data_IF_211127947369
#
_entry.id   IF_211127947369
#
_cell.length_a   1.000
_cell.length_b   1.000
_cell.length_c   1.000
_cell.angle_alpha   90.00
_cell.angle_beta   90.00
_cell.angle_gamma   90.00
#
_symmetry.space_group_name_H-M   'P 1'
#
loop_
_entity.id
_entity.type
_entity.pdbx_description
1 polymer ?
#
# COMPACT_ATOMS: atom_id res chain seq x y z
N UNK A 1 -10.07 0.19 -32.82
CA UNK A 1 -8.93 -1.52 -32.30
C UNK A 1 -8.53 -0.62 -30.35
N UNK A 2 -7.86 0.89 -30.32
CA UNK A 2 -7.36 0.66 -29.35
C UNK A 2 -8.47 1.33 -28.48
N UNK A 3 -9.48 2.06 -28.76
CA UNK A 3 -10.57 2.49 -26.80
C UNK A 3 -11.40 1.05 -26.65
N UNK A 4 -11.18 -0.13 -27.84
CA UNK A 4 -11.51 -1.02 -27.00
C UNK A 4 -10.78 -1.84 -26.51
N UNK A 5 -9.61 -2.07 -26.63
CA UNK A 5 -8.04 -2.53 -25.73
C UNK A 5 -8.18 -1.90 -24.69
N UNK A 6 -8.32 -0.63 -24.50
CA UNK A 6 -8.11 -0.21 -23.00
C UNK A 6 -9.96 -0.40 -22.38
N UNK A 7 -11.08 -0.56 -22.85
CA UNK A 7 -11.87 -0.60 -22.65
C UNK A 7 -12.03 -2.03 -21.79
N UNK A 8 -11.50 -2.88 -22.44
CA UNK A 8 -11.52 -4.41 -21.93
C UNK A 8 -10.52 -4.80 -20.57
N UNK A 9 -9.53 -4.07 -20.85
CA UNK A 9 -8.26 -4.03 -19.68
C UNK A 9 -9.06 -3.20 -18.51
N UNK A 10 -9.82 -2.26 -18.45
CA UNK A 10 -10.17 -1.45 -17.36
C UNK A 10 -11.11 -2.42 -16.93
N UNK A 11 -12.09 -3.43 -18.11
CA UNK A 11 -13.23 -4.35 -17.29
C UNK A 11 -12.76 -5.76 -16.39
N UNK A 12 -10.86 -6.15 -17.55
CA UNK A 12 -10.22 -7.07 -16.34
C UNK A 12 -9.92 -6.70 -14.80
N UNK A 13 -9.64 -5.25 -15.05
CA UNK A 13 -8.96 -4.91 -13.80
C UNK A 13 -10.23 -4.72 -12.87
N UNK A 14 -11.52 -4.05 -13.02
CA UNK A 14 -12.65 -3.83 -12.49
C UNK A 14 -13.13 -5.89 -11.78
N UNK A 15 -12.87 -6.43 -13.07
CA UNK A 15 -13.35 -7.65 -12.25
C UNK A 15 -11.78 -8.38 -11.24
N UNK A 16 -10.75 -8.21 -11.67
CA UNK A 16 -9.72 -8.53 -10.71
C UNK A 16 -9.96 -7.83 -9.25
N UNK A 17 -10.05 -6.45 -9.06
CA UNK A 17 -10.36 -5.92 -7.87
C UNK A 17 -11.14 -6.77 -7.07
N UNK A 18 -12.38 -6.62 -7.69
CA UNK A 18 -14.11 -7.87 -6.93
C UNK A 18 -13.32 -9.04 -6.44
N UNK A 19 -13.14 -9.49 -6.69
CA UNK A 19 -12.33 -11.09 -6.86
C UNK A 19 -11.31 -10.54 -5.52
N UNK A 20 -10.52 -9.98 -5.60
CA UNK A 20 -9.64 -9.85 -4.65
C UNK A 20 -10.10 -9.15 -3.15
N UNK A 21 -10.95 -8.15 -3.62
CA UNK A 21 -11.87 -7.51 -2.56
C UNK A 21 -12.28 -8.26 -1.56
N UNK A 22 -13.12 -9.53 -2.29
CA UNK A 22 -14.08 -10.48 -1.66
C UNK A 22 -13.07 -11.29 -1.21
N UNK A 23 -11.95 -11.79 -1.45
CA UNK A 23 -10.91 -12.95 -1.23
C UNK A 23 -10.61 -12.40 0.11
N UNK A 24 -9.93 -11.01 0.27
CA UNK A 24 -9.20 -10.32 1.31
C UNK A 24 -10.48 -10.33 2.56
N UNK A 25 -11.31 -9.89 2.20
CA UNK A 25 -12.25 -10.00 3.16
C UNK A 25 -12.77 -10.93 4.11
N UNK A 26 -12.92 -11.49 3.46
CA UNK A 26 -13.18 -13.08 3.91
C UNK A 26 -11.99 -14.19 4.72
N UNK A 27 -10.59 -14.03 3.83
CA UNK A 27 -9.53 -14.18 4.25
C UNK A 27 -9.25 -13.96 5.59
N UNK A 28 -9.43 -12.44 5.67
CA UNK A 28 -9.05 -12.05 7.20
C UNK A 28 -10.04 -11.98 8.16
N UNK A 29 -10.89 -12.36 7.75
CA UNK A 29 -12.42 -12.77 9.21
C UNK A 29 -12.00 -14.11 9.60
N UNK A 30 -11.29 -15.31 8.77
CA UNK A 30 -10.75 -16.41 9.17
C UNK A 30 -9.53 -16.13 10.72
N UNK A 31 -8.40 -14.96 10.06
CA UNK A 31 -7.38 -15.02 10.90
C UNK A 31 -8.01 -14.12 12.17
N UNK A 32 -9.24 -13.62 12.57
CA UNK A 32 -9.63 -12.85 13.52
C UNK A 32 -10.39 -14.25 14.52
N UNK A 33 -9.21 -14.61 15.23
CA UNK A 33 -9.07 -15.49 16.47
C UNK A 33 -9.36 -14.02 17.81
N UNK A 34 -10.55 -13.58 18.67
CA UNK A 34 -10.07 -12.78 19.56
C UNK A 34 -9.10 -13.06 20.67
N UNK A 35 -8.58 -14.74 20.87
CA UNK A 35 -7.74 -14.99 22.18
C UNK A 35 -6.84 -14.94 21.79
N UNK A 36 -6.10 -15.03 20.45
CA UNK A 36 -4.82 -15.04 20.31
C UNK A 36 -3.44 -14.59 20.46
N UNK A 37 -2.59 -14.77 20.06
CA UNK A 37 -1.42 -14.18 20.71
C UNK A 37 -0.78 -13.68 19.35
N UNK A 38 -1.49 -12.97 18.41
CA UNK A 38 -1.52 -12.48 17.14
C UNK A 38 -1.69 -11.08 16.70
N UNK A 39 -0.87 -10.38 15.75
CA UNK A 39 -1.52 -9.10 15.58
C UNK A 39 -2.75 -9.28 14.92
N UNK A 40 -3.64 -7.95 15.37
CA UNK A 40 -5.09 -7.73 15.20
C UNK A 40 -5.25 -7.34 13.47
N UNK A 41 -5.42 -7.96 12.20
CA UNK A 41 -5.50 -7.48 11.33
C UNK A 41 -6.57 -6.83 11.08
N UNK A 42 -6.27 -5.75 10.61
CA UNK A 42 -7.83 -4.45 10.27
C UNK A 42 -8.12 -4.92 8.39
N UNK A 43 -9.56 -4.61 7.93
CA UNK A 43 -9.62 -4.47 6.81
C UNK A 43 -8.89 -3.74 5.86
N UNK A 44 -8.41 -4.96 4.77
CA UNK A 44 -7.74 -4.61 4.08
C UNK A 44 -7.74 -3.40 3.15
N UNK A 45 -7.09 -2.61 2.68
CA UNK A 45 -7.05 -1.63 1.69
C UNK A 45 -6.43 -1.94 0.47
N UNK A 46 -6.99 -1.69 -0.70
CA UNK A 46 -6.65 -2.03 -2.05
C UNK A 46 -5.84 -0.53 -2.16
N UNK A 47 -4.52 -0.45 -2.97
CA UNK A 47 -3.60 0.38 -3.31
C UNK A 47 -3.17 0.33 -4.46
N UNK A 48 -2.41 1.28 -4.77
CA UNK A 48 -1.63 1.31 -6.31
C UNK A 48 -2.47 1.24 -7.23
N UNK A 49 -1.66 1.18 -8.74
CA UNK A 49 -2.57 1.48 -9.59
C UNK A 49 -3.43 0.61 -9.99
N UNK A 50 -3.77 -0.89 -10.15
CA UNK A 50 -4.41 -1.93 -10.35
C UNK A 50 -6.10 -1.54 -9.35
N UNK A 51 -5.91 -0.92 -8.23
CA UNK A 51 -7.04 -0.63 -7.70
C UNK A 51 -7.30 1.05 -7.98
N UNK A 52 -6.56 1.64 -8.44
CA UNK A 52 -6.80 3.11 -8.62
C UNK A 52 -7.95 3.02 -10.00
N UNK A 53 -7.62 1.90 -10.72
CA UNK A 53 -8.06 1.75 -11.75
C UNK A 53 -7.26 1.52 -13.37
N UNK A 54 -6.26 1.76 -13.02
CA UNK A 54 -5.29 1.88 -14.52
C UNK A 54 -3.89 0.71 -13.72
N UNK A 55 -3.16 0.73 -14.78
CA UNK A 55 -2.47 -0.44 -15.22
C UNK A 55 -1.42 -0.19 -16.14
N UNK A 56 0.13 -0.38 -15.99
CA UNK A 56 0.83 -0.19 -16.93
C UNK A 56 1.18 -1.62 -17.63
N UNK A 57 1.22 -2.49 -17.28
CA UNK A 57 1.27 -3.79 -17.47
C UNK A 57 -0.15 -4.48 -17.77
N UNK A 58 -0.02 -5.15 -19.08
CA UNK A 58 -1.52 -6.21 -19.24
C UNK A 58 -1.23 -7.12 -18.97
N UNK A 59 -0.48 -7.39 -18.90
CA UNK A 59 0.30 -9.15 -19.48
C UNK A 59 -0.27 -9.47 -17.83
N UNK A 60 0.52 -9.02 -16.91
CA UNK A 60 0.36 -9.31 -15.79
C UNK A 60 0.02 -8.43 -14.57
N UNK A 61 -0.91 -8.27 -14.05
CA UNK A 61 -1.73 -7.18 -12.92
C UNK A 61 -1.60 -7.90 -11.87
N UNK A 62 -0.60 -6.85 -10.48
CA UNK A 62 -0.49 -7.44 -9.46
C UNK A 62 -1.47 -6.23 -8.58
N UNK A 63 -2.45 -7.08 -7.99
CA UNK A 63 -3.15 -6.30 -6.96
C UNK A 63 -2.16 -6.31 -5.84
N UNK A 64 -2.29 -5.02 -5.40
CA UNK A 64 -2.02 -4.60 -3.91
C UNK A 64 -2.58 -4.22 -2.68
N UNK A 65 -2.70 -5.17 -1.64
CA UNK A 65 -3.44 -4.50 -0.66
C UNK A 65 -2.81 -4.73 1.16
N UNK A 66 -3.00 -3.33 1.28
CA UNK A 66 -2.32 -3.29 2.53
C UNK A 66 -3.83 -3.64 3.72
N UNK A 67 -2.60 -4.46 4.41
CA UNK A 67 -3.58 -5.01 5.75
C UNK A 67 -2.88 -4.48 6.94
N UNK A 68 -3.37 -3.45 7.88
CA UNK A 68 -3.20 -2.40 8.52
C UNK A 68 -3.32 -3.78 10.28
N UNK A 69 -2.38 -3.28 10.71
CA UNK A 69 -1.92 -4.09 11.77
C UNK A 69 -2.68 -2.95 12.99
N UNK A 70 -2.94 -3.99 14.11
CA UNK A 70 -3.20 -3.40 15.35
C UNK A 70 -2.71 -4.06 16.70
N UNK A 71 -1.71 -3.83 17.56
CA UNK A 71 -1.30 -4.84 18.75
C UNK A 71 -2.43 -5.64 18.85
N UNK A 72 -1.83 -6.71 19.78
CA UNK A 72 -2.61 -7.69 20.83
C UNK A 72 -3.14 -7.06 21.78
N UNK A 73 -4.08 -7.60 22.83
CA UNK A 73 -4.14 -7.11 24.17
C UNK A 73 -2.67 -7.20 24.80
N UNK A 74 -3.09 -6.13 25.58
CA UNK A 74 -1.81 -6.52 26.47
C UNK A 74 -0.64 -5.84 25.81
N UNK A 75 -0.26 -5.56 24.67
CA UNK A 75 0.83 -4.69 23.29
C UNK A 75 0.68 -3.78 23.28
N UNK A 76 1.13 -2.76 22.91
CA UNK A 76 1.19 -1.30 22.08
C UNK A 76 2.15 -1.26 21.37
N UNK A 77 2.00 -0.29 19.95
CA UNK A 77 2.91 -0.33 18.89
C UNK A 77 3.50 1.25 19.36
N UNK A 78 4.92 1.29 19.47
CA UNK A 78 5.24 2.72 19.22
C UNK A 78 6.14 2.86 18.06
N UNK A 79 5.81 3.84 17.36
CA UNK A 79 6.61 4.48 15.92
C UNK A 79 7.99 4.98 16.49
N UNK A 80 8.81 4.20 15.69
CA UNK A 80 10.02 5.45 16.05
C UNK A 80 10.28 5.46 14.58
N UNK A 81 10.31 6.95 13.88
CA UNK A 81 10.64 7.56 13.22
C UNK A 81 12.15 7.29 12.56
N UNK A 82 12.28 7.60 11.17
CA UNK A 82 13.97 7.55 11.06
C UNK A 82 14.49 8.84 11.30
N UNK A 83 15.92 8.76 12.00
CA UNK A 83 16.50 10.50 12.39
C UNK A 83 17.29 11.05 11.02
N UNK A 84 17.38 10.81 10.30
CA UNK A 84 17.93 11.23 8.98
C UNK A 84 17.01 12.16 8.40
N UNK A 85 15.91 13.11 8.96
CA UNK A 85 15.41 13.99 8.23
C UNK A 85 14.64 13.83 7.35
N UNK A 86 14.43 12.52 6.60
CA UNK A 86 14.03 12.43 5.00
C UNK A 86 12.71 11.93 5.38
N UNK A 87 11.94 13.01 4.39
CA UNK A 87 10.41 12.89 4.05
C UNK A 87 9.96 12.18 2.92
N UNK A 88 9.15 11.45 2.95
CA UNK A 88 9.07 9.95 4.02
C UNK A 88 10.19 9.33 4.69
N UNK A 89 10.21 9.29 5.43
CA UNK A 89 11.23 8.31 6.59
C UNK A 89 11.50 6.80 5.52
N UNK A 90 12.76 6.92 5.11
CA UNK A 90 12.81 4.81 4.74
C UNK A 90 13.57 4.66 5.84
N UNK A 91 13.80 4.56 6.85
CA UNK A 91 14.58 4.03 8.22
C UNK A 91 14.04 3.82 9.46
N UNK A 92 12.42 3.86 9.45
CA UNK A 92 11.37 3.69 10.43
C UNK A 92 11.18 2.52 10.91
N UNK A 93 10.94 2.34 12.48
CA UNK A 93 10.50 1.19 13.36
C UNK A 93 9.58 0.98 13.71
N UNK A 94 9.29 -0.03 14.37
CA UNK A 94 7.77 -0.06 15.51
C UNK A 94 8.20 -1.02 16.09
N UNK A 95 8.48 -0.49 17.44
CA UNK A 95 8.73 -0.72 18.88
C UNK A 95 7.61 -1.50 19.57
N UNK A 96 7.43 -2.97 19.65
CA UNK A 96 6.37 -3.39 20.84
C UNK A 96 6.83 -3.20 22.15
N UNK A 97 5.70 -2.46 23.02
CA UNK A 97 6.06 -2.48 24.25
C UNK A 97 4.89 -3.11 25.14
N UNK A 98 5.36 -4.15 25.89
CA UNK A 98 4.01 -4.51 27.10
C UNK A 98 3.02 -3.39 27.75
N UNK A 99 1.77 -3.51 27.52
CA UNK A 99 0.75 -2.62 28.56
C UNK A 99 0.41 -3.22 28.88
N UNK A 100 -0.04 -2.35 30.45
CA UNK A 100 -0.82 -3.15 31.85
C UNK A 100 -2.32 -3.21 30.66
N UNK A 101 -3.27 -4.06 32.10
CA UNK A 101 -4.39 -4.15 31.16
C UNK A 101 -5.04 -4.78 32.56
N UNK A 102 -4.65 -4.19 33.66
CA UNK A 102 -5.13 -3.85 35.02
C UNK A 102 -6.62 -3.02 34.65
N UNK A 103 -7.38 -2.83 35.79
CA UNK A 103 -8.40 -1.24 36.05
C UNK A 103 -8.11 -0.91 36.92
N UNK A 104 -7.25 0.16 37.23
CA UNK A 104 -6.73 0.90 38.57
C UNK A 104 -7.79 0.71 40.06
N UNK A 105 -9.10 0.51 39.59
CA UNK A 105 -9.75 -0.05 41.09
C UNK A 105 -9.99 -1.57 41.31
N UNK A 106 -8.78 -2.71 40.33
CA UNK A 106 -9.25 -3.85 40.30
C UNK A 106 -7.89 -4.88 41.00
N UNK A 107 -6.37 -3.06 41.81
CA UNK A 107 -5.71 -3.98 42.16
C UNK A 107 -6.02 -4.66 43.53
N UNK A 108 -7.06 -5.42 43.92
CA UNK A 108 -7.61 -6.41 44.60
C UNK A 108 -8.47 -7.48 43.83
N UNK A 109 -7.61 -8.29 43.50
CA UNK A 109 -7.97 -9.77 43.19
C UNK A 109 -7.38 -10.78 41.74
N UNK A 110 -6.58 -11.52 41.83
CA UNK A 110 -6.27 -12.63 40.92
C UNK A 110 -6.53 -12.33 39.64
N UNK A 111 -6.01 -10.91 39.44
CA UNK A 111 -5.91 -9.88 37.48
C UNK A 111 -4.62 -10.78 36.87
N UNK A 112 -4.39 -11.76 36.20
CA UNK A 112 -3.15 -11.78 35.73
C UNK A 112 -2.81 -11.29 34.70
N UNK A 113 -1.84 -9.99 34.58
CA UNK A 113 -1.54 -9.43 33.35
C UNK A 113 0.03 -9.30 33.41
N UNK A 114 0.52 -9.40 32.05
CA UNK A 114 1.96 -9.56 31.84
C UNK A 114 3.05 -8.54 32.64
N UNK A 115 2.58 -7.54 32.96
CA UNK A 115 3.41 -6.75 34.32
C UNK A 115 3.65 -7.19 35.64
N UNK A 116 2.32 -7.54 35.90
CA UNK A 116 2.16 -7.44 37.81
C UNK A 116 2.44 -9.17 37.82
N UNK A 117 2.37 -9.98 37.03
CA UNK A 117 2.56 -11.87 37.28
C UNK A 117 3.34 -12.31 36.63
N UNK A 118 4.49 -11.88 36.51
CA UNK A 118 5.77 -12.18 35.91
C UNK A 118 6.49 -13.53 36.51
N UNK A 119 6.40 -13.82 38.02
CA UNK A 119 6.87 -14.85 38.16
C UNK A 119 6.48 -16.13 38.07
N UNK A 120 5.04 -16.38 37.46
CA UNK A 120 4.49 -17.93 37.88
C UNK A 120 4.81 -18.26 35.89
N UNK A 121 4.63 -17.71 35.04
CA UNK A 121 5.07 -17.83 33.43
C UNK A 121 6.56 -18.63 33.54
N UNK A 122 6.98 -19.37 33.94
CA UNK A 122 8.60 -19.88 33.85
C UNK A 122 8.39 -21.22 33.59
N UNK A 123 7.23 -21.96 34.31
CA UNK A 123 6.89 -23.42 34.28
C UNK A 123 5.30 -23.95 33.08
N UNK A 124 5.78 -25.02 32.47
CA UNK A 124 4.77 -25.55 31.62
C UNK A 124 4.17 -24.87 29.73
N UNK A 125 4.85 -25.51 28.62
CA UNK A 125 4.30 -25.53 27.58
C UNK A 125 3.46 -24.72 27.07
N UNK A 126 3.47 -22.87 27.27
CA UNK A 126 3.14 -22.00 26.93
C UNK A 126 2.93 -21.60 25.41
N UNK A 127 2.29 -21.67 25.13
CA UNK A 127 2.08 -20.68 23.30
C UNK A 127 3.50 -20.11 23.67
N UNK A 128 3.99 -20.05 22.46
CA UNK A 128 4.79 -18.81 22.13
C UNK A 128 4.19 -17.23 22.02
N UNK A 129 5.06 -16.31 22.89
CA UNK A 129 4.64 -15.25 23.15
C UNK A 129 4.61 -14.38 21.78
N UNK A 130 3.87 -13.09 22.03
CA UNK A 130 3.50 -12.38 20.38
C UNK A 130 5.61 -12.02 20.30
N UNK A 131 6.09 -11.69 21.45
CA UNK A 131 7.58 -10.85 20.77
C UNK A 131 8.11 -11.89 19.94
N UNK A 132 8.32 -13.30 20.68
CA UNK A 132 9.37 -14.37 20.17
C UNK A 132 8.40 -14.52 18.67
N UNK A 133 7.00 -14.34 18.35
CA UNK A 133 6.84 -14.87 16.97
C UNK A 133 6.74 -13.92 16.05
N UNK A 134 6.68 -12.42 16.72
CA UNK A 134 6.55 -11.68 15.81
C UNK A 134 7.81 -10.54 15.74
N UNK A 135 8.48 -10.45 16.81
CA UNK A 135 9.66 -8.96 16.83
C UNK A 135 10.65 -10.00 16.64
N UNK A 136 11.97 -9.39 16.29
CA UNK A 136 13.18 -9.51 16.71
C UNK A 136 13.65 -8.45 17.27
N UNK A 137 14.29 -8.54 18.28
CA UNK A 137 14.37 -7.76 19.86
C UNK A 137 13.25 -7.63 20.26
N UNK A 138 12.67 -6.21 20.70
CA UNK A 138 11.12 -5.75 21.02
C UNK A 138 11.01 -4.97 19.16
N UNK A 139 11.10 -5.06 18.08
CA UNK A 139 10.76 -4.49 17.22
C UNK A 139 9.97 -5.65 16.06
N UNK A 140 8.79 -4.89 15.57
CA UNK A 140 7.93 -5.89 14.84
C UNK A 140 8.91 -6.54 13.58
N UNK A 141 8.57 -7.31 12.96
CA UNK A 141 9.72 -7.92 11.80
C UNK A 141 8.91 -8.53 11.05
N UNK A 142 8.63 -8.05 10.05
CA UNK A 142 7.90 -7.67 8.62
C UNK A 142 7.98 -9.79 8.33
N UNK A 143 9.17 -10.66 7.98
CA UNK A 143 9.63 -11.27 7.28
C UNK A 143 8.74 -12.68 8.10
N UNK A 144 9.06 -12.17 9.70
CA UNK A 144 8.20 -13.23 10.70
C UNK A 144 6.89 -12.87 10.73
N UNK A 145 6.13 -12.13 10.37
CA UNK A 145 4.66 -11.91 10.10
C UNK A 145 4.51 -11.87 8.81
N UNK A 146 5.01 -12.26 7.46
CA UNK A 146 4.87 -12.50 6.49
C UNK A 146 5.21 -14.21 6.23
N UNK A 147 6.10 -14.75 7.05
CA UNK A 147 5.97 -16.44 7.10
C UNK A 147 4.83 -16.95 7.86
N UNK A 148 4.62 -16.51 9.15
CA UNK A 148 3.20 -16.82 9.94
C UNK A 148 2.10 -16.64 9.06
N UNK A 149 1.93 -15.26 8.53
CA UNK A 149 0.27 -15.34 7.22
C UNK A 149 0.47 -16.35 6.26
N UNK A 150 1.74 -16.32 5.82
CA UNK A 150 1.78 -17.99 4.67
C UNK A 150 1.19 -18.96 5.31
N UNK A 151 1.62 -19.50 6.09
CA UNK A 151 1.73 -20.79 6.83
C UNK A 151 0.18 -21.16 7.01
N UNK A 152 -0.32 -19.98 7.21
CA UNK A 152 -1.63 -19.96 7.51
C UNK A 152 -2.86 -19.96 6.57
N UNK A 153 -2.16 -19.18 5.47
CA UNK A 153 -3.18 -18.93 4.54
C UNK A 153 -3.61 -20.24 4.33
N UNK A 154 -2.68 -21.50 3.49
CA UNK A 154 -3.50 -22.78 2.92
C UNK A 154 -4.79 -23.10 3.89
N UNK A 155 -4.66 -22.81 5.05
CA UNK A 155 -5.77 -23.48 6.10
C UNK A 155 -6.45 -22.29 5.90
N UNK A 156 -6.77 -21.31 5.48
CA UNK A 156 -7.63 -20.19 5.91
C UNK A 156 -8.21 -20.18 4.44
N UNK A 157 -7.75 -20.40 3.28
CA UNK A 157 -8.19 -21.09 2.00
C UNK A 157 -8.68 -22.28 1.95
N UNK A 158 -8.52 -23.61 2.67
CA UNK A 158 -9.78 -24.59 2.30
C UNK A 158 -11.00 -24.15 3.50
N UNK A 159 -10.65 -23.17 4.03
CA UNK A 159 -12.27 -22.66 5.20
C UNK A 159 -13.10 -22.32 4.46
N UNK A 160 -12.05 -21.01 3.40
CA UNK A 160 -12.87 -20.26 2.35
C UNK A 160 -13.91 -20.84 1.42
N UNK A 161 -13.16 -21.99 1.04
CA UNK A 161 -13.47 -22.77 -0.02
C UNK A 161 -14.83 -23.49 -0.12
N UNK A 162 -15.12 -23.40 1.57
CA UNK A 162 -16.52 -24.02 2.10
C UNK A 162 -17.57 -23.26 1.83
N UNK A 163 -17.70 -21.79 1.87
CA UNK A 163 -18.62 -20.76 2.22
C UNK A 163 -18.85 -19.92 1.01
N UNK A 164 -17.85 -19.97 -0.02
CA UNK A 164 -17.84 -19.23 -1.46
C UNK A 164 -17.48 -19.25 -2.69
N UNK A 165 -18.68 -20.05 -3.07
CA UNK A 165 -18.46 -20.91 -4.61
C UNK A 165 -18.12 -19.88 -5.48
N UNK A 166 -17.90 -19.02 -5.59
CA UNK A 166 -17.25 -18.01 -6.71
C UNK A 166 -15.66 -17.94 -6.56
N UNK A 167 -15.17 -18.12 -4.86
CA UNK A 167 -13.63 -18.48 -4.67
C UNK A 167 -12.92 -19.86 -5.22
N UNK A 168 -14.07 -20.71 -5.30
CA UNK A 168 -13.65 -22.48 -5.30
C UNK A 168 -13.14 -22.24 -7.24
N UNK A 169 -13.34 -21.19 -7.98
CA UNK A 169 -13.34 -21.72 -9.15
C UNK A 169 -11.52 -20.99 -9.66
N UNK A 170 -11.11 -20.86 -8.44
CA UNK A 170 -9.54 -20.29 -8.25
C UNK A 170 -8.80 -21.19 -7.99
N UNK A 171 -7.75 -21.91 -7.91
CA UNK A 171 -5.79 -22.62 -7.25
C UNK A 171 -5.61 -21.18 -6.95
N UNK A 172 -5.15 -21.21 -5.96
CA UNK A 172 -4.04 -20.34 -4.96
C UNK A 172 -2.79 -21.19 -4.85
N UNK A 173 -1.67 -20.29 -5.24
CA UNK A 173 -0.73 -20.56 -4.72
C UNK A 173 0.64 -19.20 -4.36
N UNK A 174 1.16 -19.76 -3.52
CA UNK A 174 2.32 -18.87 -2.95
C UNK A 174 3.20 -18.44 -3.57
N UNK A 175 3.77 -17.59 -3.93
CA UNK A 175 5.44 -16.90 -4.75
C UNK A 175 6.16 -16.55 -3.18
N UNK A 176 7.48 -17.44 -3.76
CA UNK A 176 8.57 -17.00 -2.48
C UNK A 176 9.16 -15.66 -2.61
N UNK A 177 8.25 -14.98 -1.66
CA UNK A 177 8.73 -13.21 -1.13
C UNK A 177 8.93 -13.39 0.31
N UNK A 178 9.82 -12.11 0.84
CA UNK A 178 10.33 -11.93 2.16
C UNK A 178 9.52 -10.97 2.64
N UNK A 179 9.61 -9.83 2.12
CA UNK A 179 8.82 -8.44 2.86
C UNK A 179 7.07 -8.26 2.56
N UNK A 180 6.87 -9.27 1.52
CA UNK A 180 5.49 -9.12 1.44
C UNK A 180 4.72 -10.75 1.15
N UNK A 181 3.07 -10.83 0.57
CA UNK A 181 2.55 -12.31 0.74
C UNK A 181 2.16 -12.17 -0.46
N UNK A 182 3.01 -12.88 -1.72
CA UNK A 182 2.61 -12.69 -3.24
C UNK A 182 2.05 -14.13 -2.91
N UNK A 183 0.33 -13.55 -3.34
CA UNK A 183 -0.47 -14.84 -3.94
C UNK A 183 -0.77 -14.86 -5.44
N UNK A 184 -0.79 -15.97 -6.18
CA UNK A 184 -0.96 -15.97 -7.18
C UNK A 184 -2.48 -16.82 -7.49
N UNK A 185 -3.55 -15.93 -8.08
CA UNK A 185 -5.19 -17.23 -7.82
C UNK A 185 -5.07 -17.02 -9.71
N UNK A 186 -5.67 -18.66 -9.97
CA UNK A 186 -5.26 -19.03 -11.04
C UNK A 186 -6.62 -19.61 -11.44
N UNK A 187 -7.54 -18.91 -12.04
CA UNK A 187 -8.95 -19.77 -13.07
C UNK A 187 -8.80 -20.81 -13.70
N UNK A 188 -9.77 -22.00 -13.70
CA UNK A 188 -9.62 -22.93 -14.29
C UNK A 188 -9.48 -22.49 -15.93
N UNK A 189 -9.94 -21.32 -16.28
CA UNK A 189 -9.91 -21.17 -17.16
C UNK A 189 -8.50 -20.69 -17.92
N UNK A 190 -7.50 -20.81 -16.66
CA UNK A 190 -5.96 -20.07 -16.82
C UNK A 190 -5.81 -18.61 -16.68
N UNK A 191 -6.96 -17.82 -16.50
CA UNK A 191 -6.53 -16.82 -16.52
C UNK A 191 -6.16 -16.26 -15.08
N UNK A 192 -5.20 -15.39 -14.64
CA UNK A 192 -4.79 -15.16 -13.42
C UNK A 192 -4.60 -13.94 -12.93
N UNK A 193 -4.36 -13.63 -11.40
CA UNK A 193 -4.15 -12.47 -10.84
C UNK A 193 -3.16 -13.07 -10.36
N UNK A 194 -2.37 -11.93 -9.99
CA UNK A 194 -0.99 -11.48 -8.71
C UNK A 194 -1.85 -10.75 -7.61
N UNK A 195 -1.63 -11.12 -6.33
CA UNK A 195 -1.87 -10.28 -5.05
C UNK A 195 -0.64 -10.28 -4.46
N UNK A 196 -0.27 -8.91 -3.95
CA UNK A 196 0.57 -8.69 -3.50
C UNK A 196 -0.12 -7.87 -2.01
N UNK A 197 0.16 -8.71 -0.82
CA UNK A 197 -0.02 -8.13 0.88
C UNK A 197 0.66 -8.04 1.16
N UNK A 198 1.00 -6.59 1.52
CA UNK A 198 1.76 -5.82 2.52
C UNK A 198 1.15 -5.91 3.57
N UNK A 199 2.03 -5.54 4.76
CA UNK A 199 1.65 -5.08 6.35
C UNK A 199 1.87 -4.01 6.27
N UNK A 200 0.95 -2.91 7.36
CA UNK A 200 1.57 -1.78 7.86
C UNK A 200 0.81 -0.91 9.35
N UNK A 201 1.34 -0.31 9.58
CA UNK A 201 0.61 0.51 11.01
C UNK A 201 0.50 1.45 10.50
N UNK A 202 -0.61 2.22 10.64
CA UNK A 202 -1.26 3.73 10.87
C UNK A 202 -0.38 4.44 11.66
N UNK A 203 0.59 5.51 11.14
CA UNK A 203 0.95 6.74 11.95
C UNK A 203 -0.06 7.27 12.29
N UNK A 204 -0.63 7.43 13.59
CA UNK A 204 -1.38 8.09 14.65
C UNK A 204 -3.26 7.58 14.17
N UNK A 205 -3.67 9.25 13.87
CA UNK A 205 -5.22 8.93 12.63
C UNK A 205 -4.79 9.43 11.40
N UNK A 206 -3.26 9.68 10.75
CA UNK A 206 -3.18 10.18 9.58
C UNK A 206 -3.49 8.92 8.51
N UNK A 207 -3.67 9.83 6.68
CA UNK A 207 -3.25 8.54 5.74
C UNK A 207 -2.28 8.24 5.46
N UNK A 208 -1.10 8.64 6.27
CA UNK A 208 0.08 7.59 6.22
C UNK A 208 0.72 6.30 7.11
N UNK A 209 1.08 5.50 6.57
CA UNK A 209 1.44 4.21 7.18
C UNK A 209 3.06 3.98 7.25
N UNK A 210 3.26 3.29 8.33
CA UNK A 210 4.66 2.51 8.06
C UNK A 210 4.47 1.08 7.76
N UNK A 211 5.46 0.94 6.38
CA UNK A 211 4.57 -0.51 5.55
C UNK A 211 6.00 -1.20 5.38
N UNK A 212 5.35 -2.04 5.26
CA UNK A 212 6.49 -3.86 4.95
C UNK A 212 6.86 -3.87 3.65
N UNK A 213 6.40 -2.68 2.52
CA UNK A 213 6.32 -2.72 0.94
C UNK A 213 7.91 -2.02 0.46
N UNK A 214 8.65 -3.76 0.32
CA UNK A 214 10.27 -3.62 0.37
C UNK A 214 10.76 -2.41 -1.17
N UNK A 215 11.25 -1.29 -0.93
CA UNK A 215 11.87 -0.89 -2.65
C UNK A 215 13.58 -0.79 -2.89
N UNK A 216 14.08 -1.72 -1.79
CA UNK A 216 15.49 -2.40 -1.57
C UNK A 216 15.44 -3.85 -0.99
N UNK A 217 16.42 -5.00 -2.26
CA UNK A 217 16.46 -5.90 -1.93
C UNK A 217 16.88 -6.39 -0.34
N UNK A 218 18.01 -4.93 0.24
CA UNK A 218 18.85 -5.66 1.58
C UNK A 218 18.36 -5.21 2.80
N UNK A 219 17.21 -4.32 2.60
CA UNK A 219 16.70 -3.99 3.92
C UNK A 219 15.97 -4.94 4.66
N UNK A 220 16.88 -4.24 6.28
CA UNK A 220 16.46 -5.50 7.42
C UNK A 220 14.87 -5.48 7.37
N UNK A 221 14.59 -6.74 8.26
CA UNK A 221 13.14 -7.16 8.50
C UNK A 221 12.42 -6.03 9.49
N UNK A 222 13.18 -5.22 10.43
CA UNK A 222 13.00 -4.74 11.03
C UNK A 222 12.27 -3.31 10.76
N UNK A 223 12.58 -2.66 9.51
CA UNK A 223 12.68 -1.39 9.03
C UNK A 223 11.73 -1.30 7.94
N UNK A 224 10.10 -0.30 8.49
CA UNK A 224 9.29 -0.13 7.75
C UNK A 224 9.45 1.29 7.58
N UNK A 225 9.43 1.21 6.18
CA UNK A 225 9.30 3.00 5.91
C UNK A 225 7.87 3.34 5.89
N UNK A 226 8.26 5.17 6.14
CA UNK A 226 6.96 5.38 5.69
C UNK A 226 6.32 5.87 4.12
N UNK A 227 4.92 5.07 3.67
CA UNK A 227 4.52 5.02 2.72
C UNK A 227 3.12 5.77 2.35
N UNK A 228 2.67 7.08 1.33
CA UNK A 228 1.91 7.77 1.02
C UNK A 228 0.88 6.79 -0.09
N UNK A 229 0.95 5.21 0.35
CA UNK A 229 -0.35 4.76 -0.98
C UNK A 229 -1.49 4.53 -0.22
N UNK A 230 -1.91 4.77 0.96
CA UNK A 230 -3.09 4.82 1.05
C UNK A 230 -3.71 6.13 1.04
N UNK A 231 -3.31 7.34 1.58
CA UNK A 231 -2.99 9.03 1.07
C UNK A 231 -3.25 8.79 -0.82
N UNK A 232 -2.79 8.05 -1.05
CA UNK A 232 -2.80 7.80 -2.95
C UNK A 232 -4.24 7.47 -3.04
N UNK A 233 -4.18 6.01 -2.50
CA UNK A 233 -5.64 5.39 -2.65
C UNK A 233 -6.58 6.08 -2.39
N UNK A 234 -6.78 7.02 -1.08
CA UNK A 234 -7.96 7.76 -0.90
C UNK A 234 -8.11 9.33 -1.76
N UNK A 235 -7.03 9.55 -2.50
CA UNK A 235 -7.01 10.79 -3.26
C UNK A 235 -7.76 10.53 -4.64
N UNK A 236 -7.59 9.12 -5.23
CA UNK A 236 -8.47 8.75 -6.31
C UNK A 236 -10.00 8.12 -5.90
N UNK A 237 -10.20 7.72 -5.06
CA UNK A 237 -11.39 7.57 -4.41
C UNK A 237 -12.06 9.26 -4.33
N UNK A 238 -11.35 10.35 -3.70
CA UNK A 238 -12.15 11.61 -3.65
C UNK A 238 -12.36 12.37 -5.02
N UNK A 239 -11.24 11.78 -6.08
CA UNK A 239 -11.40 12.60 -7.56
C UNK A 239 -12.78 11.47 -8.09
N UNK A 240 -13.04 9.79 -8.00
CA UNK A 240 -13.90 9.19 -8.31
C UNK A 240 -15.08 9.88 -8.15
N UNK A 241 -15.49 10.70 -6.54
CA UNK A 241 -16.51 11.06 -6.32
C UNK A 241 -16.85 12.59 -6.76
N UNK A 242 -15.46 13.32 -7.38
CA UNK A 242 -15.65 14.81 -7.50
C UNK A 242 -16.09 14.64 -9.00
N UNK A 243 -15.58 13.76 -9.63
CA UNK A 243 -16.04 13.38 -11.56
C UNK A 243 -16.60 12.73 -11.94
N UNK A 244 -17.79 12.56 -11.28
CA UNK A 244 -18.87 11.34 -11.42
C UNK A 244 -18.96 11.15 -12.78
N UNK A 245 -18.85 11.95 -14.05
CA UNK A 245 -19.10 11.44 -15.33
C UNK A 245 -17.53 11.29 -15.86
N UNK A 246 -16.57 10.12 -15.51
CA UNK A 246 -16.05 9.82 -16.65
C UNK A 246 -14.44 9.37 -16.31
N UNK A 247 -14.12 8.00 -16.56
CA UNK A 247 -12.87 7.31 -16.23
C UNK A 247 -11.51 8.38 -17.06
N UNK A 248 -11.69 9.29 -17.65
CA UNK A 248 -10.55 10.21 -18.24
C UNK A 248 -9.48 10.31 -17.56
N UNK A 249 -9.47 10.54 -16.44
CA UNK A 249 -7.77 10.57 -16.01
C UNK A 249 -7.55 9.12 -15.92
N UNK A 250 -8.27 7.89 -15.27
CA UNK A 250 -7.54 7.00 -15.59
C UNK A 250 -7.14 6.19 -17.00
N UNK A 251 -8.27 7.01 -18.37
CA UNK A 251 -7.65 6.45 -19.09
C UNK A 251 -6.57 7.18 -20.03
N UNK A 252 -6.20 8.35 -19.33
CA UNK A 252 -5.02 9.30 -19.37
C UNK A 252 -3.60 8.74 -18.90
N UNK A 253 -3.84 8.00 -17.87
CA UNK A 253 -2.82 7.16 -16.76
C UNK A 253 -2.64 6.41 -17.90
N UNK A 254 -3.60 5.17 -17.84
CA UNK A 254 -3.49 3.75 -19.12
C UNK A 254 -2.52 4.29 -20.23
N UNK A 255 -3.01 5.67 -21.23
CA UNK A 255 -2.42 5.52 -21.88
C UNK A 255 -0.77 6.08 -21.83
N UNK A 256 -0.63 6.96 -20.86
CA UNK A 256 0.66 7.24 -20.99
C UNK A 256 1.15 6.05 -20.47
N UNK A 257 1.34 5.15 -19.56
CA UNK A 257 2.19 4.04 -18.97
C UNK A 257 1.94 2.98 -20.20
N UNK A 258 1.21 3.11 -21.56
CA UNK A 258 1.33 2.29 -22.74
C UNK A 258 2.55 2.71 -23.42
N UNK A 259 2.57 4.65 -23.30
CA UNK A 259 3.33 5.27 -23.82
C UNK A 259 4.99 5.87 -24.13
N UNK A 260 4.87 5.28 -22.12
CA UNK A 260 6.04 5.20 -21.35
C UNK A 260 6.76 4.09 -21.33
N UNK A 261 5.94 2.73 -21.82
CA UNK A 261 6.61 1.48 -21.71
C UNK A 261 8.02 1.20 -22.44
N UNK A 262 8.93 0.85 -21.74
CA UNK A 262 10.35 0.54 -22.19
C UNK A 262 11.56 2.21 -22.24
N UNK A 263 10.85 3.05 -21.57
CA UNK A 263 11.24 4.45 -21.22
C UNK A 263 11.84 4.12 -19.88
N UNK A 264 12.91 5.40 -19.22
CA UNK A 264 13.33 5.46 -18.11
C UNK A 264 12.36 6.07 -17.28
N UNK A 265 11.05 6.53 -17.58
CA UNK A 265 10.47 7.65 -16.48
C UNK A 265 9.72 6.29 -15.96
N UNK A 266 9.64 6.69 -14.70
CA UNK A 266 8.89 6.06 -13.72
C UNK A 266 7.44 6.34 -14.05
N UNK A 267 6.26 5.23 -13.78
CA UNK A 267 4.77 5.15 -13.98
C UNK A 267 4.69 6.13 -13.14
N UNK A 268 5.06 6.02 -11.34
CA UNK A 268 4.91 6.85 -10.82
C UNK A 268 5.07 8.83 -11.02
N UNK A 269 5.72 8.73 -11.58
CA UNK A 269 6.37 10.47 -12.33
C UNK A 269 5.16 10.77 -12.77
N UNK A 270 4.40 10.23 -13.52
CA UNK A 270 3.18 10.71 -14.92
C UNK A 270 1.90 10.51 -13.56
N UNK A 271 1.98 9.37 -12.52
CA UNK A 271 0.94 9.21 -11.82
C UNK A 271 0.79 10.55 -11.05
N UNK A 272 2.01 11.19 -10.29
CA UNK A 272 2.38 12.71 -9.70
C UNK A 272 1.64 13.65 -10.23
N UNK A 273 2.17 13.63 -12.27
CA UNK A 273 1.87 14.90 -12.72
C UNK A 273 0.35 15.05 -12.60
N UNK A 274 -0.47 14.06 -13.28
CA UNK A 274 -1.97 13.64 -13.04
C UNK A 274 -2.38 14.15 -11.72
N UNK A 275 -2.10 13.78 -10.27
CA UNK A 275 -2.51 14.17 -9.07
C UNK A 275 -3.05 15.37 -9.14
N UNK A 276 -1.58 16.15 -9.40
CA UNK A 276 -0.68 17.93 -9.36
C UNK A 276 -2.32 18.31 -10.17
N UNK A 277 -2.48 17.75 -11.68
CA UNK A 277 -3.53 17.94 -12.40
C UNK A 277 -4.90 18.31 -11.64
N UNK A 278 -4.51 17.49 -11.65
CA UNK A 278 -6.32 16.90 -10.76
C UNK A 278 -6.86 18.08 -9.44
N UNK A 279 -6.10 18.14 -8.65
CA UNK A 279 -6.14 19.17 -7.54
C UNK A 279 -6.18 20.20 -7.85
N UNK A 280 -6.01 20.73 -9.01
CA UNK A 280 -5.99 22.25 -9.27
C UNK A 280 -7.25 22.39 -10.34
N UNK A 281 -7.48 21.12 -11.30
CA UNK A 281 -8.18 21.69 -12.27
C UNK A 281 -9.50 21.37 -12.02
N UNK A 282 -10.87 22.70 -12.58
CA UNK A 282 -12.22 22.90 -12.53
C UNK A 282 -13.07 21.49 -13.33
N UNK A 283 -13.85 20.73 -12.97
CA UNK A 283 -14.03 19.70 -13.68
C UNK A 283 -14.76 19.69 -15.08
N UNK A 284 -14.97 20.96 -15.53
CA UNK A 284 -14.93 20.99 -17.01
C UNK A 284 -13.68 20.81 -18.03
N UNK A 285 -12.55 20.52 -17.15
CA UNK A 285 -11.36 20.42 -18.27
C UNK A 285 -11.67 18.84 -18.26
N UNK A 286 -12.22 18.17 -17.29
CA UNK A 286 -11.95 17.05 -17.44
C UNK A 286 -13.23 15.95 -18.17
N UNK A 287 -13.46 16.74 -19.11
CA UNK A 287 -14.19 15.53 -20.03
C UNK A 287 -13.92 15.36 -20.97
N UNK A 288 -14.75 14.36 -21.90
CA UNK A 288 -13.87 13.57 -23.49
C UNK A 288 -14.16 14.49 -24.33
N UNK A 289 -14.31 15.57 -24.69
CA UNK A 289 -14.15 16.35 -25.56
C UNK A 289 -12.80 17.19 -25.46
N UNK A 290 -12.02 17.44 -24.56
CA UNK A 290 -10.91 17.91 -24.06
C UNK A 290 -9.76 16.90 -24.19
N UNK A 291 -9.94 15.56 -24.28
CA UNK A 291 -9.27 14.10 -23.97
C UNK A 291 -7.88 14.65 -24.78
N UNK A 292 -7.86 14.87 -25.56
CA UNK A 292 -6.77 15.30 -26.75
C UNK A 292 -5.73 16.35 -25.91
N UNK A 293 -6.01 17.70 -25.86
CA UNK A 293 -5.92 18.68 -25.24
C UNK A 293 -5.25 18.69 -23.41
N UNK A 294 -5.80 17.61 -22.88
CA UNK A 294 -5.53 16.97 -21.95
C UNK A 294 -3.82 16.13 -21.95
N UNK A 295 -4.09 15.08 -22.47
CA UNK A 295 -2.80 14.63 -23.04
C UNK A 295 -1.61 15.34 -23.52
N UNK A 296 -1.66 16.38 -24.56
CA UNK A 296 -1.09 16.93 -24.87
C UNK A 296 -0.25 17.70 -23.50
N UNK A 297 -1.07 18.57 -22.72
CA UNK A 297 -0.79 19.34 -21.67
C UNK A 297 -0.23 18.40 -20.63
N UNK A 298 -0.46 16.74 -20.62
CA UNK A 298 0.16 16.20 -19.41
C UNK A 298 1.96 16.37 -20.19
N UNK A 299 1.86 15.58 -21.61
CA UNK A 299 3.07 15.79 -22.26
C UNK A 299 4.04 16.74 -22.03
N UNK A 300 3.76 18.06 -22.12
CA UNK A 300 4.53 19.37 -21.83
C UNK A 300 4.38 19.41 -20.65
N UNK A 301 3.95 19.15 -19.68
CA UNK A 301 4.43 19.22 -18.06
C UNK A 301 5.85 18.34 -17.95
N UNK A 302 5.23 16.89 -18.12
CA UNK A 302 6.28 16.38 -18.16
C UNK A 302 7.51 16.38 -18.89
N UNK A 303 7.16 17.13 -19.97
CA UNK A 303 8.88 17.75 -20.98
C UNK A 303 9.74 18.76 -19.67
N UNK A 304 8.76 19.65 -19.60
CA UNK A 304 8.90 20.84 -18.90
C UNK A 304 9.52 20.42 -17.14
N UNK A 305 9.00 19.75 -16.77
CA UNK A 305 9.72 18.84 -15.54
C UNK A 305 10.79 18.26 -15.67
N UNK A 306 10.75 17.52 -16.64
CA UNK A 306 12.69 16.44 -16.80
C UNK A 306 13.35 17.87 -17.59
N UNK A 307 13.17 18.71 -18.22
CA UNK A 307 14.07 20.07 -18.12
C UNK A 307 14.29 21.23 -17.14
N UNK A 308 13.46 20.85 -16.05
CA UNK A 308 13.74 21.67 -15.05
C UNK A 308 14.38 20.52 -13.62
N UNK A 309 14.05 19.00 -14.59
CA UNK A 309 14.65 17.69 -13.61
C UNK A 309 13.76 18.28 -11.53
N UNK A 310 13.02 18.35 -12.01
CA UNK A 310 12.08 18.59 -11.04
C UNK A 310 10.55 18.60 -11.28
N UNK A 311 10.19 17.32 -10.48
CA UNK A 311 8.71 17.33 -9.95
C UNK A 311 8.86 16.93 -8.42
N UNK A 312 7.80 17.80 -7.67
CA UNK A 312 7.30 17.88 -6.63
C UNK A 312 6.45 16.82 -5.90
N UNK A 313 6.76 15.73 -5.17
CA UNK A 313 6.04 15.12 -3.99
C UNK A 313 4.71 15.51 -4.10
N UNK A 314 3.46 14.67 -4.32
CA UNK A 314 2.20 15.52 -3.93
C UNK A 314 1.47 15.94 -2.95
N UNK A 315 2.28 14.86 -2.01
CA UNK A 315 1.36 14.55 -0.53
C UNK A 315 2.85 15.77 0.40
N UNK A 316 3.85 15.81 0.02
CA UNK A 316 4.69 16.87 1.00
C UNK A 316 4.58 17.99 0.25
N UNK A 317 4.79 18.96 1.29
CA UNK A 317 4.93 20.51 1.41
C UNK A 317 3.68 20.98 0.35
N UNK A 318 2.98 20.05 -0.16
CA UNK A 318 1.62 21.31 -1.06
C UNK A 318 0.64 21.21 -0.18
N UNK A 319 0.20 22.15 -0.38
CA UNK A 319 -0.98 23.09 0.10
C UNK A 319 -2.44 22.73 -0.71
N UNK A 320 -2.16 22.06 -2.10
CA UNK A 320 -3.18 21.61 -2.71
C UNK A 320 -3.94 20.06 -2.47
N UNK A 321 -3.58 19.28 -1.25
CA UNK A 321 -4.03 18.18 -0.69
C UNK A 321 -5.22 18.67 -0.60
N UNK A 322 -6.46 17.50 -0.68
CA UNK A 322 -7.78 17.70 -0.18
C UNK A 322 -7.88 17.31 1.04
N UNK A 323 -8.63 18.00 1.78
CA UNK A 323 -8.69 18.01 3.39
C UNK A 323 -8.90 16.78 3.97
N UNK A 324 -9.74 16.43 3.21
CA UNK A 324 -10.17 15.04 3.73
C UNK A 324 -9.33 13.95 4.39
N UNK A 325 -7.48 13.93 2.92
CA UNK A 325 -6.61 13.06 3.17
C UNK A 325 -5.94 14.33 4.71
N UNK A 326 -5.57 13.13 5.43
CA UNK A 326 -4.94 13.50 6.90
C UNK A 326 -3.31 13.07 6.96
N UNK A 327 -2.38 14.20 6.83
CA UNK A 327 -1.37 13.97 6.77
C UNK A 327 -0.64 14.38 7.86
N UNK A 328 0.53 13.76 8.31
CA UNK A 328 1.26 13.99 9.54
C UNK A 328 1.66 15.96 9.56
N UNK A 329 1.86 16.16 10.74
CA UNK A 329 2.61 18.05 10.72
C UNK A 329 3.32 17.96 9.66
N UNK A 330 4.53 17.26 10.36
CA UNK A 330 5.82 16.95 9.35
C UNK A 330 5.72 16.99 7.64
N UNK A 331 5.01 16.52 6.66
CA UNK A 331 4.55 16.19 5.82
C UNK A 331 3.64 17.39 5.46
N UNK A 332 3.49 18.60 6.06
CA UNK A 332 2.67 19.73 5.61
C UNK A 332 3.97 20.94 5.50
N UNK A 333 4.84 20.51 6.80
CA UNK A 333 5.69 21.84 7.03
C UNK A 333 6.70 21.71 6.25
N UNK A 334 7.18 20.73 5.90
CA UNK A 334 8.09 20.15 4.96
C UNK A 334 8.43 20.97 3.52
N UNK A 335 9.48 21.38 3.19
CA UNK A 335 9.59 21.62 2.11
C UNK A 335 9.07 20.94 0.75
N UNK A 336 8.71 21.27 -0.81
CA UNK A 336 8.57 20.35 -1.38
C UNK A 336 9.47 19.48 -1.94
N UNK A 337 9.21 18.26 -2.09
CA UNK A 337 10.39 16.89 -2.06
C UNK A 337 10.17 16.09 -3.88
N UNK A 338 11.90 16.96 -4.47
CA UNK A 338 11.43 16.55 -5.54
C UNK A 338 11.76 15.03 -6.00
N UNK A 339 11.07 14.64 -6.64
CA UNK A 339 11.06 13.29 -7.11
C UNK A 339 12.48 12.86 -8.47
N UNK A 340 13.07 14.10 -8.83
CA UNK A 340 13.75 14.22 -9.56
C UNK A 340 15.10 14.48 -9.15
N UNK A 341 15.09 14.68 -8.45
CA UNK A 341 16.77 15.02 -7.76
C UNK A 341 17.88 14.06 -8.17
N UNK A 342 17.57 13.01 -8.63
CA UNK A 342 18.83 11.92 -9.20
C UNK A 342 19.26 12.35 -10.50
N UNK A 343 18.11 12.86 -11.10
CA UNK A 343 18.70 13.50 -12.44
C UNK A 343 19.50 14.96 -12.29
N UNK A 344 19.33 16.00 -11.41
CA UNK A 344 20.70 16.65 -11.18
C UNK A 344 21.77 16.53 -11.12
N UNK A 345 22.69 15.51 -10.73
CA UNK A 345 23.38 14.84 -10.59
C UNK A 345 24.05 13.53 -11.85
N UNK A 346 23.12 13.36 -12.63
CA UNK A 346 23.04 12.35 -13.69
C UNK A 346 22.67 12.70 -15.12
N UNK A 347 23.99 13.39 -16.05
CA UNK A 347 23.79 14.08 -16.73
C UNK A 347 23.53 13.33 -18.20
N UNK A 348 23.71 12.11 -18.08
CA UNK A 348 23.76 11.19 -19.01
C UNK A 348 22.33 10.54 -19.11
N UNK A 349 21.70 10.56 -18.01
CA UNK A 349 20.87 9.87 -17.59
C UNK A 349 19.21 10.76 -17.71
N UNK A 350 19.59 11.93 -17.74
CA UNK A 350 18.94 12.98 -18.08
C UNK A 350 18.65 13.25 -19.62
N UNK A 351 19.60 13.28 -20.13
CA UNK A 351 19.56 13.12 -21.85
C UNK A 351 19.21 12.12 -22.29
N UNK A 352 19.18 10.97 -21.68
CA UNK A 352 18.53 9.99 -22.39
C UNK A 352 17.25 9.95 -22.21
N UNK A 353 16.62 10.15 -20.65
CA UNK A 353 15.28 10.25 -20.60
C UNK A 353 14.32 11.12 -21.25
N UNK A 354 14.98 11.94 -21.73
CA UNK A 354 14.30 13.28 -22.38
C UNK A 354 14.39 13.30 -23.82
N UNK A 355 15.37 12.11 -24.46
CA UNK A 355 15.31 11.31 -25.77
C UNK A 355 14.13 10.32 -26.01
N UNK A 356 13.81 10.00 -24.76
CA UNK A 356 12.53 8.73 -25.24
C UNK A 356 11.01 9.85 -24.94
N UNK A 357 11.02 11.11 -24.99
CA UNK A 357 9.73 11.69 -25.10
C UNK A 357 9.75 12.44 -26.68
#
# INVERSE_FOLDING_TARGET
IFATRIQCHMEKLAHGRWVVERLMDHLLCVYQDKNSSVPMLQPAIGIGSAFEGWCPSEDEVVFRMLVPLKPPHGHDFHLELGTNGKIPATDSRICVNLKCTCNEEQLKKDTVCFIHNCETEQTTNQAPSFLSTFCTDSYLDVQKIVHWFNNNLMKAWKSLCLYDVHLCQYNISMLPTQQSCMVKLTSTCGRHFLIEIVFGVQQGDSDIFLSSQADAMDRPSTVWPQSCTVAEAKFFKIVVKKFQQGSLHLRCLHVFCRLLKGTTIPAYTVKTIVMHFLAMADVSHWHRRNTRHLLESIIKCLRFCLLKKRIDHFFIGNDSVPKEIILPTEFQRTKPVNLLEHLKNDQAAHTMTLQEL
#
